data_IF_620151199088
#
_entry.id   IF_620151199088
#
_cell.length_a   1.000
_cell.length_b   1.000
_cell.length_c   1.000
_cell.angle_alpha   90.00
_cell.angle_beta   90.00
_cell.angle_gamma   90.00
#
_symmetry.space_group_name_H-M   'P 1'
#
loop_
_entity.id
_entity.type
_entity.pdbx_description
1 polymer ?
#
# COMPACT_ATOMS: atom_id res chain seq x y z
N UNK A 1 -30.07 42.79 17.87
CA UNK A 1 -29.84 40.68 17.48
C UNK A 1 -28.41 40.49 17.07
N UNK A 2 -27.61 41.11 16.30
CA UNK A 2 -26.41 41.29 15.55
C UNK A 2 -25.48 40.63 17.10
N UNK A 3 -25.37 41.27 18.59
CA UNK A 3 -24.81 41.21 19.66
C UNK A 3 -24.85 39.68 20.15
N UNK A 4 -26.27 39.04 19.84
CA UNK A 4 -26.64 37.66 20.48
C UNK A 4 -26.02 36.81 20.03
N UNK A 5 -25.86 36.97 18.52
CA UNK A 5 -25.48 35.93 17.41
C UNK A 5 -23.87 35.49 18.00
N UNK A 6 -23.08 36.80 18.36
CA UNK A 6 -21.93 36.85 18.22
C UNK A 6 -21.36 36.05 19.23
N UNK A 7 -22.51 36.36 20.85
CA UNK A 7 -21.76 35.89 22.20
C UNK A 7 -22.22 34.33 21.81
N UNK A 8 -23.38 33.63 21.37
CA UNK A 8 -23.34 32.13 20.95
C UNK A 8 -22.34 31.62 19.97
N UNK A 9 -21.93 32.45 19.09
CA UNK A 9 -21.09 31.43 18.08
C UNK A 9 -19.40 31.49 19.25
N UNK A 10 -19.47 32.64 20.25
CA UNK A 10 -17.92 32.70 20.91
C UNK A 10 -18.18 31.29 21.85
N UNK A 11 -19.47 31.08 22.07
CA UNK A 11 -19.67 29.66 23.64
C UNK A 11 -19.67 28.55 22.81
N UNK A 12 -20.02 28.40 21.69
CA UNK A 12 -19.89 27.14 20.53
C UNK A 12 -18.52 27.12 20.21
N UNK A 13 -17.41 27.84 20.22
CA UNK A 13 -16.18 28.02 19.82
C UNK A 13 -15.77 26.98 21.55
N UNK A 14 -15.91 28.01 22.22
CA UNK A 14 -14.96 27.55 23.39
C UNK A 14 -15.16 26.15 24.03
N UNK A 15 -16.71 25.81 24.11
CA UNK A 15 -17.03 24.65 24.15
C UNK A 15 -16.72 23.69 23.39
N UNK A 16 -16.18 23.66 21.73
CA UNK A 16 -15.30 22.93 21.16
C UNK A 16 -14.09 22.91 20.77
N UNK A 17 -13.42 23.88 21.68
CA UNK A 17 -11.88 23.76 22.29
C UNK A 17 -12.06 22.73 23.50
N UNK A 18 -12.66 22.92 24.20
CA UNK A 18 -12.48 22.12 25.41
C UNK A 18 -12.57 20.75 25.11
N UNK A 19 -13.86 20.51 24.51
CA UNK A 19 -13.76 19.11 23.59
C UNK A 19 -12.40 18.35 23.28
N UNK A 20 -12.08 19.17 22.53
CA UNK A 20 -10.71 18.95 21.56
C UNK A 20 -9.48 18.66 22.30
N UNK A 21 -9.49 19.38 23.45
CA UNK A 21 -8.55 19.44 24.49
C UNK A 21 -8.43 18.12 25.32
N UNK A 22 -9.47 17.37 25.57
CA UNK A 22 -10.25 16.30 26.66
C UNK A 22 -9.54 15.48 25.66
N UNK A 23 -9.77 15.62 24.30
CA UNK A 23 -9.64 14.23 23.47
C UNK A 23 -8.61 14.24 22.89
N UNK A 24 -7.17 15.50 22.86
CA UNK A 24 -6.01 14.46 22.64
C UNK A 24 -5.49 14.81 24.23
N UNK A 25 -5.82 14.76 25.68
CA UNK A 25 -4.92 14.51 26.79
C UNK A 25 -5.45 12.80 26.68
N UNK A 26 -7.12 12.55 26.00
CA UNK A 26 -7.06 11.11 26.36
C UNK A 26 -6.31 10.16 25.30
N UNK A 27 -6.08 10.79 24.07
CA UNK A 27 -5.40 10.29 22.98
C UNK A 27 -3.54 9.95 23.45
N UNK A 28 -2.94 10.91 24.59
CA UNK A 28 -2.03 11.37 24.94
C UNK A 28 -1.90 9.97 26.33
N UNK A 29 -3.07 9.70 26.86
CA UNK A 29 -2.69 8.84 28.03
C UNK A 29 -3.06 7.38 27.29
N UNK A 30 -3.75 6.97 26.70
CA UNK A 30 -3.54 5.47 25.97
C UNK A 30 -2.66 5.22 24.95
N UNK A 31 -2.20 6.43 24.28
CA UNK A 31 -0.92 6.01 23.60
C UNK A 31 -1.52 5.24 21.78
N UNK A 32 -0.81 5.28 20.92
CA UNK A 32 -1.02 4.77 19.97
C UNK A 32 -0.74 3.04 20.48
N UNK A 33 -1.23 2.08 19.92
CA UNK A 33 -1.04 0.40 20.19
C UNK A 33 0.65 0.12 19.66
N UNK A 34 1.55 -0.14 19.70
CA UNK A 34 2.86 -0.36 19.25
C UNK A 34 2.15 -1.18 17.67
N UNK A 35 3.21 -0.65 16.85
CA UNK A 35 2.47 -1.89 15.35
C UNK A 35 2.63 -3.72 15.40
N UNK A 36 3.91 -4.08 16.75
CA UNK A 36 4.03 -5.32 16.91
C UNK A 36 2.50 -6.17 17.37
N UNK A 37 2.11 -5.20 18.68
CA UNK A 37 0.83 -5.88 18.91
C UNK A 37 -0.59 -5.80 18.33
N UNK A 38 -0.29 -4.69 17.80
CA UNK A 38 -1.66 -4.42 17.13
C UNK A 38 -1.48 -6.08 15.54
N UNK A 39 -0.34 -6.59 15.46
CA UNK A 39 -0.20 -7.42 14.29
C UNK A 39 -0.22 -8.06 15.13
N UNK A 40 0.32 -8.83 16.54
CA UNK A 40 0.40 -10.61 17.33
C UNK A 40 -1.53 -10.37 17.78
N UNK A 41 -1.94 -9.36 17.56
CA UNK A 41 -3.55 -9.50 18.30
C UNK A 41 -4.64 -9.92 16.94
N UNK A 42 -3.78 -9.31 15.97
CA UNK A 42 -4.67 -9.74 14.42
C UNK A 42 -3.72 -11.29 14.08
N UNK A 43 -2.93 -11.63 14.17
CA UNK A 43 -2.61 -12.93 13.95
C UNK A 43 -3.22 -14.10 14.99
N UNK A 44 -3.85 -13.40 16.56
CA UNK A 44 -4.30 -14.59 17.37
C UNK A 44 -5.48 -14.77 16.43
N UNK A 45 -6.03 -13.56 17.03
CA UNK A 45 -7.53 -13.41 16.46
C UNK A 45 -8.27 -13.85 14.57
N UNK A 46 -7.46 -13.58 13.96
CA UNK A 46 -7.52 -14.00 12.06
C UNK A 46 -7.17 -15.32 12.24
N UNK A 47 -8.13 -16.47 11.45
CA UNK A 47 -7.69 -17.69 11.24
C UNK A 47 -6.64 -17.48 9.87
N UNK A 48 -6.09 -18.48 10.05
CA UNK A 48 -4.87 -18.89 9.26
C UNK A 48 -5.70 -19.33 8.02
N UNK A 49 -5.55 -18.51 7.03
CA UNK A 49 -6.31 -19.19 5.45
C UNK A 49 -5.41 -20.58 5.68
N UNK A 50 -6.17 -21.57 4.39
CA UNK A 50 -5.59 -22.88 3.87
C UNK A 50 -4.39 -22.40 3.26
N UNK A 51 -3.00 -23.03 3.40
CA UNK A 51 -2.10 -22.71 2.43
C UNK A 51 -2.09 -22.49 0.93
N UNK A 52 -3.48 -23.50 0.69
CA UNK A 52 -3.40 -23.66 -0.79
C UNK A 52 -4.29 -22.88 -0.93
N UNK A 53 -5.85 -22.48 -0.46
CA UNK A 53 -6.18 -21.47 -0.97
C UNK A 53 -5.85 -19.84 -1.33
N UNK A 54 -4.84 -19.69 0.32
CA UNK A 54 -4.06 -18.67 -0.08
C UNK A 54 -3.11 -18.36 -1.37
N UNK A 55 -2.82 -19.68 -1.97
CA UNK A 55 -1.76 -19.57 -2.91
C UNK A 55 -2.94 -19.27 -4.23
N UNK A 56 -3.88 -19.81 -4.39
CA UNK A 56 -5.36 -19.92 -5.54
C UNK A 56 -5.09 -18.41 -5.70
N UNK A 57 -5.59 -17.80 -4.77
CA UNK A 57 -5.81 -16.09 -4.33
C UNK A 57 -4.43 -15.24 -5.33
N UNK A 58 -3.54 -15.80 -4.90
CA UNK A 58 -2.12 -15.68 -5.79
C UNK A 58 -2.13 -15.93 -7.18
N UNK A 59 -2.89 -17.12 -7.60
CA UNK A 59 -2.85 -16.88 -9.18
C UNK A 59 -3.51 -15.96 -9.92
N UNK A 60 -4.73 -15.66 -9.23
CA UNK A 60 -5.66 -14.16 -9.71
C UNK A 60 -5.28 -13.35 -9.44
N UNK A 61 -3.94 -12.93 -8.91
CA UNK A 61 -3.17 -11.68 -8.43
C UNK A 61 -1.67 -11.72 -9.57
N UNK A 62 -1.24 -13.02 -10.61
CA UNK A 62 -0.47 -12.62 -10.93
C UNK A 62 -0.58 -12.57 -12.81
N UNK A 63 -2.01 -13.11 -12.83
CA UNK A 63 -2.20 -13.00 -14.66
C UNK A 63 -3.71 -12.16 -14.00
N UNK A 64 -3.95 -12.49 -15.65
CA UNK A 64 -5.15 -11.65 -16.27
C UNK A 64 -5.67 -12.57 -17.57
N UNK A 65 -4.97 -13.35 -17.49
CA UNK A 65 -5.67 -14.73 -18.86
C UNK A 65 -6.43 -15.52 -17.58
N UNK A 66 -7.74 -16.29 -18.21
CA UNK A 66 -8.29 -17.25 -17.23
C UNK A 66 -7.69 -18.26 -17.49
N UNK A 67 -7.24 -18.68 -18.66
CA UNK A 67 -6.51 -20.15 -18.63
C UNK A 67 -5.55 -20.19 -17.99
N UNK A 68 -4.07 -19.72 -17.58
CA UNK A 68 -3.55 -19.37 -16.69
C UNK A 68 -3.87 -19.99 -15.23
N UNK A 69 -4.74 -18.74 -14.93
CA UNK A 69 -5.75 -19.00 -14.02
C UNK A 69 -5.89 -20.44 -13.44
N UNK A 70 -6.50 -20.85 -14.14
CA UNK A 70 -6.99 -22.02 -14.50
C UNK A 70 -5.76 -23.14 -14.18
N UNK A 71 -4.76 -23.29 -14.69
CA UNK A 71 -3.84 -23.74 -14.75
C UNK A 71 -3.23 -23.95 -13.37
N UNK A 72 -3.10 -22.50 -12.45
CA UNK A 72 -2.18 -22.51 -11.58
C UNK A 72 -3.23 -22.82 -10.39
N UNK A 73 -4.32 -22.90 -10.72
CA UNK A 73 -5.73 -23.65 -9.94
C UNK A 73 -5.16 -25.00 -9.79
N UNK A 74 -5.78 -25.84 -10.74
CA UNK A 74 -5.15 -27.09 -10.91
C UNK A 74 -3.80 -27.59 -10.57
N UNK A 75 -2.60 -27.06 -10.74
CA UNK A 75 -1.66 -27.10 -9.83
C UNK A 75 -1.29 -26.83 -8.77
N UNK A 76 -1.92 -26.11 -8.13
CA UNK A 76 -2.45 -25.76 -6.39
C UNK A 76 -3.02 -27.08 -6.01
N UNK A 77 -3.98 -27.42 -6.64
CA UNK A 77 -4.82 -28.80 -6.48
C UNK A 77 -4.14 -30.24 -6.10
N UNK A 78 -3.07 -30.09 -7.04
CA UNK A 78 -2.43 -31.48 -7.37
C UNK A 78 -1.11 -31.19 -6.70
N UNK A 79 -1.12 -30.08 -6.13
CA UNK A 79 0.60 -30.35 -5.24
C UNK A 79 0.43 -30.79 -4.19
N UNK A 80 1.38 -31.87 -3.41
CA UNK A 80 0.80 -32.67 -2.26
C UNK A 80 1.72 -31.39 -0.91
N UNK A 81 1.15 -31.68 -0.08
CA UNK A 81 1.63 -30.73 0.70
C UNK A 81 1.57 -32.05 1.43
N UNK A 82 2.69 -31.97 2.53
CA UNK A 82 3.12 -32.89 4.08
C UNK A 82 2.06 -32.57 5.04
N UNK A 83 1.58 -32.78 6.01
CA UNK A 83 1.02 -32.96 7.01
C UNK A 83 1.20 -32.02 7.47
N UNK A 84 2.50 -31.81 8.10
CA UNK A 84 3.01 -30.65 8.98
C UNK A 84 3.67 -29.46 8.42
N UNK A 85 2.73 -28.46 7.29
CA UNK A 85 3.16 -27.40 6.54
C UNK A 85 3.54 -26.60 6.74
N UNK A 86 5.23 -26.36 6.42
CA UNK A 86 5.85 -25.56 7.17
C UNK A 86 6.36 -24.16 5.71
N UNK A 87 7.11 -23.21 6.39
CA UNK A 87 7.12 -21.89 5.51
C UNK A 87 7.71 -22.49 4.02
N UNK A 88 8.67 -23.07 4.15
CA UNK A 88 9.56 -24.00 2.91
C UNK A 88 8.40 -24.66 1.91
N UNK A 89 7.35 -25.13 2.21
CA UNK A 89 6.59 -25.72 1.65
C UNK A 89 5.89 -25.20 0.99
N UNK A 90 5.19 -24.10 1.33
CA UNK A 90 4.18 -22.97 1.07
C UNK A 90 4.87 -22.54 0.34
N UNK A 91 6.33 -21.93 0.18
CA UNK A 91 7.28 -21.50 -0.85
C UNK A 91 7.64 -22.48 -1.82
N UNK A 92 7.91 -23.74 -1.70
CA UNK A 92 8.12 -24.87 -3.17
C UNK A 92 6.76 -24.22 -3.61
N UNK A 93 5.48 -24.91 -3.37
CA UNK A 93 4.18 -24.76 -3.64
C UNK A 93 4.31 -23.67 -4.65
N UNK A 94 4.78 -22.13 -4.39
CA UNK A 94 4.64 -20.83 -4.80
C UNK A 94 5.23 -20.72 -5.75
N UNK A 95 6.45 -21.33 -5.83
CA UNK A 95 7.95 -21.25 -6.93
C UNK A 95 7.22 -22.23 -8.03
N UNK A 96 6.09 -23.17 -7.66
CA UNK A 96 5.90 -24.40 -8.74
C UNK A 96 4.73 -23.67 -9.63
N UNK A 97 3.91 -23.33 -8.93
CA UNK A 97 2.46 -23.01 -9.34
C UNK A 97 2.31 -21.81 -9.61
N UNK A 98 3.08 -20.93 -8.91
CA UNK A 98 2.68 -19.33 -9.38
C UNK A 98 2.88 -18.75 -10.26
N UNK A 99 2.12 -18.05 -11.73
CA UNK A 99 2.56 -17.65 -12.69
C UNK A 99 3.29 -16.60 -12.29
N UNK A 100 4.76 -16.33 -13.35
CA UNK A 100 5.16 -15.21 -13.10
C UNK A 100 5.27 -14.02 -14.15
N UNK A 101 4.23 -13.00 -13.37
CA UNK A 101 4.05 -12.16 -13.78
C UNK A 101 5.40 -10.84 -14.35
N UNK A 102 4.78 -10.59 -15.61
CA UNK A 102 5.97 -9.33 -16.03
C UNK A 102 6.06 -8.38 -15.43
N UNK A 103 7.39 -7.34 -15.33
CA UNK A 103 7.06 -5.68 -14.67
C UNK A 103 5.93 -4.97 -14.72
N UNK A 104 5.73 -5.13 -16.60
CA UNK A 104 4.80 -4.00 -16.86
C UNK A 104 3.13 -4.72 -16.11
N UNK A 105 3.14 -5.82 -16.11
CA UNK A 105 1.75 -6.22 -15.05
C UNK A 105 1.67 -6.19 -13.99
N UNK A 106 2.68 -6.28 -13.23
CA UNK A 106 3.09 -5.71 -11.72
C UNK A 106 3.07 -4.29 -11.40
N UNK A 107 3.77 -3.52 -12.51
CA UNK A 107 3.63 -2.09 -12.13
C UNK A 107 1.74 -1.12 -12.93
N UNK A 108 1.52 -1.96 -13.58
CA UNK A 108 -0.41 -2.09 -13.96
C UNK A 108 -1.22 -2.21 -12.88
N UNK A 109 -1.18 -3.53 -12.16
CA UNK A 109 -1.72 -3.58 -11.14
C UNK A 109 -1.33 -2.67 -9.71
N UNK A 110 -0.24 -1.47 -9.78
CA UNK A 110 0.38 -1.09 -8.94
C UNK A 110 -0.74 0.59 -9.04
N UNK A 111 -1.14 1.21 -10.42
CA UNK A 111 -2.24 1.46 -10.68
C UNK A 111 -3.63 1.67 -9.83
N UNK A 112 -4.23 0.06 -10.09
CA UNK A 112 -5.04 0.04 -9.84
C UNK A 112 -5.28 0.12 -8.38
N UNK A 113 -3.89 -0.32 -7.79
CA UNK A 113 -4.19 -0.47 -6.08
C UNK A 113 -3.65 1.14 -5.44
N UNK A 114 -3.60 2.23 -6.40
CA UNK A 114 -2.70 3.17 -5.94
C UNK A 114 -3.41 4.71 -6.30
N UNK A 115 -4.37 4.52 -7.31
CA UNK A 115 -5.10 5.31 -7.97
C UNK A 115 -6.53 5.29 -7.45
N UNK A 116 -7.49 6.20 -7.21
CA UNK A 116 -8.91 5.52 -7.16
C UNK A 116 -9.51 6.35 -8.46
N UNK A 117 -9.48 7.36 -9.33
CA UNK A 117 -9.60 7.58 -10.35
C UNK A 117 -9.62 6.68 -11.34
N UNK A 118 -10.73 6.43 -12.27
CA UNK A 118 -10.92 5.17 -13.68
C UNK A 118 -9.56 5.89 -14.76
N UNK A 119 -10.26 7.33 -14.95
CA UNK A 119 -9.59 7.98 -15.71
C UNK A 119 -7.84 8.38 -15.57
N UNK A 120 -7.28 8.34 -14.18
CA UNK A 120 -6.25 8.21 -13.81
C UNK A 120 -5.16 6.50 -14.00
N UNK A 121 -6.32 5.92 -13.69
CA UNK A 121 -5.88 4.77 -13.60
C UNK A 121 -5.52 3.87 -14.76
N UNK A 122 -6.15 4.25 -15.88
CA UNK A 122 -6.19 3.83 -17.74
C UNK A 122 -4.94 4.82 -18.11
N UNK A 123 -4.68 5.91 -17.95
CA UNK A 123 -3.62 7.23 -18.23
C UNK A 123 -2.43 6.06 -17.68
N UNK A 124 -2.12 5.74 -16.19
CA UNK A 124 -1.28 5.25 -15.84
C UNK A 124 -0.97 3.65 -16.53
N UNK A 125 -1.81 2.95 -16.83
CA UNK A 125 -1.76 1.51 -17.79
C UNK A 125 -1.10 1.64 -18.79
N UNK A 126 -1.48 3.16 -19.30
CA UNK A 126 -0.92 3.34 -21.06
C UNK A 126 0.20 3.73 -20.71
N UNK A 127 0.52 4.40 -20.02
CA UNK A 127 2.05 4.78 -20.02
C UNK A 127 2.98 4.05 -19.49
N UNK A 128 2.42 2.58 -18.78
CA UNK A 128 3.64 1.50 -18.37
C UNK A 128 3.29 0.94 -19.76
N UNK A 129 2.61 1.05 -20.32
CA UNK A 129 2.66 0.06 -21.94
C UNK A 129 3.17 0.69 -22.39
N UNK A 130 3.58 2.10 -22.78
CA UNK A 130 4.34 2.87 -23.91
C UNK A 130 5.24 2.98 -23.40
N UNK A 131 6.23 2.77 -22.01
CA UNK A 131 7.26 2.66 -21.58
C UNK A 131 8.13 1.51 -21.67
N UNK A 132 9.50 1.78 -22.73
CA UNK A 132 10.44 0.93 -23.23
C UNK A 132 11.47 0.72 -22.16
N UNK A 133 11.33 -0.35 -21.34
CA UNK A 133 12.05 -1.02 -20.76
C UNK A 133 12.98 -1.93 -21.76
N UNK A 134 14.14 -2.15 -21.27
CA UNK A 134 15.56 -3.19 -22.18
C UNK A 134 15.01 -4.65 -21.63
N UNK A 135 15.29 -5.60 -22.07
CA UNK A 135 15.01 -7.02 -22.48
C UNK A 135 15.53 -7.40 -20.61
N UNK A 136 16.48 -7.21 -19.91
CA UNK A 136 16.60 -6.97 -18.41
C UNK A 136 17.07 -5.45 -17.79
N UNK A 137 15.42 -5.11 -17.60
CA UNK A 137 15.85 -3.94 -16.96
C UNK A 137 16.47 -4.45 -15.48
N UNK A 138 17.14 -2.90 -15.06
CA UNK A 138 17.80 -2.67 -13.52
C UNK A 138 16.88 -2.47 -12.98
N UNK A 139 17.18 -2.48 -11.71
CA UNK A 139 16.15 -2.10 -10.34
C UNK A 139 15.49 -0.16 -10.52
N UNK A 140 16.99 0.42 -11.11
CA UNK A 140 16.40 1.61 -11.18
C UNK A 140 15.48 2.14 -12.31
N UNK A 141 15.83 1.84 -13.41
CA UNK A 141 14.76 1.49 -14.79
C UNK A 141 13.34 1.32 -14.27
N UNK A 142 13.15 0.39 -13.75
CA UNK A 142 11.63 0.42 -13.01
C UNK A 142 11.24 0.86 -11.89
N UNK A 143 12.44 1.53 -10.99
CA UNK A 143 11.55 2.57 -10.44
C UNK A 143 11.43 3.72 -10.74
N UNK A 144 12.36 4.25 -12.17
CA UNK A 144 12.00 5.00 -12.73
C UNK A 144 10.29 5.32 -13.52
N UNK A 145 9.94 3.99 -14.14
CA UNK A 145 9.09 3.89 -14.89
C UNK A 145 7.91 4.03 -13.55
N UNK A 146 7.65 3.49 -12.33
CA UNK A 146 7.32 3.61 -11.33
C UNK A 146 7.17 4.80 -11.06
N UNK A 147 8.02 5.96 -10.81
CA UNK A 147 7.94 7.28 -10.33
C UNK A 147 7.16 7.94 -11.21
N UNK A 148 7.61 8.02 -12.94
CA UNK A 148 6.68 8.39 -13.58
C UNK A 148 5.37 8.13 -14.44
N UNK A 149 5.14 6.64 -14.14
CA UNK A 149 3.61 6.28 -14.27
C UNK A 149 2.76 6.32 -13.11
N UNK A 150 3.20 6.06 -12.29
CA UNK A 150 2.24 5.95 -10.98
C UNK A 150 2.45 7.39 -10.21
N UNK A 151 3.96 7.39 -9.34
CA UNK A 151 3.59 8.53 -8.20
C UNK A 151 3.22 9.81 -8.71
N UNK A 152 3.67 10.37 -9.49
CA UNK A 152 3.60 11.60 -10.31
C UNK A 152 1.49 12.01 -10.47
N UNK A 153 1.09 10.69 -10.13
CA UNK A 153 -0.14 10.75 -10.95
C UNK A 153 -1.11 10.55 -9.46
N UNK A 154 -0.37 10.04 -8.47
CA UNK A 154 -0.74 9.50 -7.48
C UNK A 154 -1.08 10.80 -5.68
N UNK A 155 -0.48 11.82 -6.45
CA UNK A 155 -0.35 13.17 -5.91
C UNK A 155 -0.01 13.19 -4.52
N UNK A 156 0.98 12.02 -4.24
CA UNK A 156 1.58 11.50 -2.89
C UNK A 156 3.09 12.30 -3.49
N UNK A 157 3.54 13.44 -3.60
CA UNK A 157 4.26 14.17 -3.09
C UNK A 157 4.94 13.08 -1.90
N UNK A 158 6.28 13.02 -2.44
CA UNK A 158 7.67 12.86 -1.35
C UNK A 158 7.41 13.82 -0.62
N UNK A 159 7.18 13.88 0.50
CA UNK A 159 7.63 14.89 1.05
C UNK A 159 9.45 14.86 1.19
N UNK A 160 9.67 16.18 0.29
CA UNK A 160 11.34 16.27 0.09
C UNK A 160 11.31 16.74 1.38
N UNK A 161 12.29 16.05 2.53
CA UNK A 161 12.20 17.36 3.95
C UNK A 161 13.22 18.49 3.53
N UNK A 162 12.16 19.76 3.66
CA UNK A 162 13.37 20.81 3.09
C UNK A 162 14.93 20.92 3.33
N UNK A 163 15.57 20.89 2.00
CA UNK A 163 17.25 21.19 2.47
C UNK A 163 17.16 22.38 3.52
N UNK A 164 17.41 22.32 4.52
CA UNK A 164 18.18 23.17 5.45
C UNK A 164 19.04 23.61 4.84
N UNK A 165 19.18 25.12 4.25
CA UNK A 165 20.43 25.30 3.53
C UNK A 165 20.88 25.83 4.97
N UNK A 166 21.93 25.00 5.01
CA UNK A 166 23.09 25.31 6.22
C UNK A 166 23.72 26.65 5.97
N UNK A 167 23.94 28.27 5.71
CA UNK A 167 24.12 29.27 5.57
C UNK A 167 22.96 30.16 6.20
N UNK A 168 23.35 30.17 7.38
CA UNK A 168 23.45 31.43 8.15
C UNK A 168 24.41 31.54 9.86
N UNK A 169 25.42 31.31 9.67
CA UNK A 169 26.14 31.76 10.67
C UNK A 169 27.24 32.72 9.91
N UNK A 170 26.81 34.13 10.30
CA UNK A 170 27.61 34.70 9.76
C UNK A 170 27.10 36.30 10.78
N UNK A 171 26.74 36.23 12.15
CA UNK A 171 26.60 37.41 13.00
C UNK A 171 26.78 37.46 14.50
N UNK A 172 28.30 37.29 14.40
CA UNK A 172 28.49 37.40 15.73
C UNK A 172 29.93 37.44 15.60
N UNK A 173 30.89 38.67 15.16
CA UNK A 173 31.95 39.59 15.60
C UNK A 173 31.51 41.14 15.13
#
# INVERSE_FOLDING_TARGET
MKRLISTLVRSIIAQLKQMFSLLRSWQQRVGDPKKNEVRNMIRACVPKKDPKEWVKGKCEENTEKQDDIEKCFQCVDDFELPQNVTRDDVQALRRTCLPQPSLKFKAKRKCVKRLRAKEEIESCKECIQSYKLPEKPSCEEVNEMKRKCILERSGRELWTEPILQEDDEEYLA
#
